data_IF_930656833161
#
_entry.id   IF_930656833161
#
_cell.length_a   1.000
_cell.length_b   1.000
_cell.length_c   1.000
_cell.angle_alpha   90.00
_cell.angle_beta   90.00
_cell.angle_gamma   90.00
#
_symmetry.space_group_name_H-M   'P 1'
#
loop_
_entity.id
_entity.type
_entity.pdbx_description
1 polymer ?
#
# COMPACT_ATOMS: atom_id res chain seq x y z
N UNK A 1 -32.30 -16.69 -2.99
CA UNK A 1 -31.02 -17.43 -2.41
C UNK A 1 -30.09 -16.50 -3.02
N UNK A 2 -29.87 -16.52 -4.59
CA UNK A 2 -28.82 -15.38 -5.24
C UNK A 2 -28.72 -14.60 -4.34
N UNK A 3 -29.27 -13.16 -4.20
CA UNK A 3 -29.66 -12.18 -3.67
C UNK A 3 -29.08 -12.17 -2.33
N UNK A 4 -29.47 -13.25 -1.65
CA UNK A 4 -29.10 -13.86 0.07
C UNK A 4 -27.52 -13.93 0.10
N UNK A 5 -26.77 -14.79 -0.92
CA UNK A 5 -25.65 -15.04 -0.86
C UNK A 5 -24.77 -13.86 -1.66
N UNK A 6 -24.96 -13.14 -2.25
CA UNK A 6 -24.62 -11.85 -2.10
C UNK A 6 -24.67 -10.76 -1.30
N UNK A 7 -25.55 -10.61 -0.85
CA UNK A 7 -25.90 -9.78 0.45
C UNK A 7 -25.20 -10.47 1.68
N UNK A 8 -24.66 -11.66 1.84
CA UNK A 8 -23.86 -12.17 2.98
C UNK A 8 -22.81 -12.53 2.61
N UNK A 9 -22.38 -12.21 1.41
CA UNK A 9 -20.59 -12.09 0.79
C UNK A 9 -20.30 -11.01 1.05
N UNK A 10 -21.35 -9.74 1.12
CA UNK A 10 -21.73 -8.24 1.20
C UNK A 10 -21.25 -7.96 2.87
N UNK A 11 -21.39 -9.03 3.90
CA UNK A 11 -21.15 -9.00 5.26
C UNK A 11 -19.65 -9.55 5.62
N UNK A 12 -19.55 -10.54 4.52
CA UNK A 12 -18.22 -11.09 4.84
C UNK A 12 -16.84 -10.09 4.69
N UNK A 13 -17.06 -9.06 4.69
CA UNK A 13 -15.54 -7.90 4.20
C UNK A 13 -15.10 -8.72 3.32
N UNK A 14 -15.91 -9.17 2.56
CA UNK A 14 -14.76 -9.36 1.18
C UNK A 14 -14.77 -8.08 0.60
N UNK A 15 -13.62 -7.20 0.21
CA UNK A 15 -12.90 -5.85 -0.04
C UNK A 15 -14.60 -5.26 -0.77
N UNK A 16 -15.18 -4.28 -0.44
CA UNK A 16 -16.83 -3.42 -0.65
C UNK A 16 -16.70 -2.73 -1.30
N UNK A 17 -15.49 -2.04 -1.55
CA UNK A 17 -14.82 -1.03 -2.87
C UNK A 17 -15.29 -1.49 -3.96
N UNK A 18 -14.67 -2.88 -4.44
CA UNK A 18 -14.58 -3.80 -5.64
C UNK A 18 -16.15 -3.76 -6.27
N UNK A 19 -16.89 -4.23 -5.27
CA UNK A 19 -18.23 -5.02 -5.62
C UNK A 19 -19.30 -3.56 -5.81
N UNK A 20 -19.06 -2.79 -5.40
CA UNK A 20 -20.23 -1.62 -5.75
C UNK A 20 -20.25 -0.67 -6.38
N UNK A 21 -19.02 -0.61 -7.74
CA UNK A 21 -18.89 0.81 -8.60
C UNK A 21 -19.59 -0.62 -10.48
N UNK A 22 -19.29 -2.16 -10.56
CA UNK A 22 -19.49 -2.31 -11.41
C UNK A 22 -20.60 -3.62 -11.79
N UNK A 23 -21.29 -3.88 -11.03
CA UNK A 23 -22.53 -4.75 -10.94
C UNK A 23 -23.43 -4.28 -12.27
N UNK A 24 -22.84 -4.37 -13.88
CA UNK A 24 -23.67 -4.32 -14.43
C UNK A 24 -25.15 -4.99 -14.29
N UNK A 25 -26.00 -4.87 -14.94
CA UNK A 25 -27.06 -5.46 -15.12
C UNK A 25 -26.81 -7.06 -16.21
N UNK A 26 -26.33 -6.92 -16.86
CA UNK A 26 -25.59 -7.80 -17.66
C UNK A 26 -25.27 -8.95 -16.75
N UNK A 27 -24.10 -8.28 -15.68
CA UNK A 27 -22.95 -9.69 -14.90
C UNK A 27 -24.03 -9.83 -13.96
N UNK A 28 -24.94 -9.43 -13.28
CA UNK A 28 -26.46 -9.94 -12.28
C UNK A 28 -27.02 -11.03 -12.83
N UNK A 29 -27.27 -10.83 -14.65
CA UNK A 29 -28.08 -11.92 -15.36
C UNK A 29 -26.69 -13.22 -15.75
N UNK A 30 -25.78 -13.01 -15.46
CA UNK A 30 -24.91 -14.02 -15.85
C UNK A 30 -24.39 -14.86 -14.77
N UNK A 31 -24.36 -13.94 -13.43
CA UNK A 31 -24.22 -14.81 -12.34
C UNK A 31 -24.41 -15.79 -12.05
N UNK A 32 -26.36 -16.33 -12.45
CA UNK A 32 -26.10 -18.13 -12.19
C UNK A 32 -25.48 -18.84 -13.15
N UNK A 33 -25.36 -18.64 -13.65
CA UNK A 33 -24.46 -18.83 -14.94
C UNK A 33 -23.18 -19.45 -14.38
N UNK A 34 -22.18 -18.71 -13.93
CA UNK A 34 -20.99 -18.47 -13.28
C UNK A 34 -20.76 -19.70 -11.76
N UNK A 35 -22.21 -19.65 -11.39
CA UNK A 35 -22.21 -20.38 -10.06
C UNK A 35 -22.47 -21.53 -10.04
N UNK A 36 -23.08 -21.50 -11.33
CA UNK A 36 -23.81 -23.04 -11.21
C UNK A 36 -22.94 -24.49 -11.24
N UNK A 37 -21.49 -24.21 -11.19
CA UNK A 37 -20.44 -24.98 -11.24
C UNK A 37 -19.60 -25.33 -9.70
N UNK A 38 -20.43 -24.25 -8.92
CA UNK A 38 -19.85 -24.15 -7.72
C UNK A 38 -21.28 -23.93 -6.40
N UNK A 39 -22.39 -24.20 -6.70
CA UNK A 39 -23.04 -24.52 -6.27
C UNK A 39 -23.41 -25.79 -5.19
N UNK A 40 -23.12 -26.60 -5.84
CA UNK A 40 -23.13 -27.72 -4.91
C UNK A 40 -21.89 -27.30 -3.86
N UNK A 41 -20.69 -27.10 -4.00
CA UNK A 41 -19.47 -26.98 -2.66
C UNK A 41 -19.85 -25.66 -1.86
N UNK A 42 -20.42 -24.57 -2.34
CA UNK A 42 -21.08 -23.50 -1.81
C UNK A 42 -22.29 -24.16 -0.32
N UNK A 43 -22.95 -24.68 -0.78
CA UNK A 43 -24.04 -25.41 0.05
C UNK A 43 -23.29 -26.52 0.62
N UNK A 44 -22.82 -27.55 0.17
CA UNK A 44 -21.93 -28.40 1.13
C UNK A 44 -21.38 -27.77 2.30
N UNK A 45 -20.42 -26.60 1.79
CA UNK A 45 -19.90 -25.71 3.12
C UNK A 45 -20.78 -25.44 4.08
N UNK A 46 -21.80 -24.40 3.67
CA UNK A 46 -22.84 -23.66 4.12
C UNK A 46 -23.48 -24.58 5.22
N UNK A 47 -23.77 -26.02 4.81
CA UNK A 47 -24.75 -27.31 5.30
C UNK A 47 -23.89 -27.52 6.94
N UNK A 48 -22.25 -27.92 6.43
CA UNK A 48 -21.65 -28.09 7.57
C UNK A 48 -21.49 -26.79 8.31
N UNK A 49 -21.36 -25.46 8.28
CA UNK A 49 -21.21 -24.41 9.01
C UNK A 49 -22.40 -24.41 9.77
N UNK A 50 -23.55 -24.70 9.25
CA UNK A 50 -25.52 -24.59 9.65
C UNK A 50 -25.37 -25.90 10.83
N UNK A 51 -24.94 -27.10 9.92
CA UNK A 51 -24.98 -28.32 11.44
C UNK A 51 -24.29 -27.57 12.62
N UNK A 52 -22.99 -27.00 11.96
CA UNK A 52 -21.92 -26.81 13.45
C UNK A 52 -22.99 -25.79 14.68
N UNK A 53 -23.60 -25.09 13.92
CA UNK A 53 -24.58 -24.10 14.96
C UNK A 53 -25.48 -24.50 15.05
N UNK A 54 -26.37 -25.24 15.11
CA UNK A 54 -27.52 -26.14 15.30
C UNK A 54 -27.92 -26.85 16.75
N UNK A 55 -26.08 -27.62 17.07
CA UNK A 55 -26.01 -28.47 18.18
C UNK A 55 -25.91 -27.78 19.18
N UNK A 56 -26.30 -26.57 19.22
CA UNK A 56 -26.22 -25.40 20.44
C UNK A 56 -27.43 -25.56 21.78
N UNK A 57 -28.00 -26.46 21.23
CA UNK A 57 -29.90 -27.12 22.18
C UNK A 57 -29.95 -28.41 22.58
N UNK A 58 -28.91 -28.41 23.87
CA UNK A 58 -28.75 -29.85 24.28
C UNK A 58 -28.34 -30.99 23.55
N UNK A 59 -27.52 -31.34 24.48
CA UNK A 59 -26.75 -32.25 25.20
C UNK A 59 -25.19 -32.80 25.28
N UNK A 60 -24.32 -33.12 26.38
CA UNK A 60 -23.50 -33.14 26.54
C UNK A 60 -21.96 -33.76 25.81
N UNK A 61 -21.77 -33.66 24.62
CA UNK A 61 -21.18 -34.24 23.48
C UNK A 61 -20.54 -33.05 22.53
N UNK A 62 -19.17 -32.85 23.59
CA UNK A 62 -18.04 -32.17 23.26
C UNK A 62 -17.23 -32.03 21.43
N UNK A 63 -17.50 -33.46 20.95
CA UNK A 63 -16.62 -33.46 20.20
C UNK A 63 -17.46 -33.44 18.62
N UNK A 64 -18.15 -32.36 18.92
CA UNK A 64 -18.36 -32.03 17.14
C UNK A 64 -18.52 -30.60 16.55
N UNK A 65 -18.21 -29.95 17.49
CA UNK A 65 -18.14 -28.33 17.36
C UNK A 65 -16.97 -28.07 16.55
N UNK A 66 -17.53 -27.60 15.50
CA UNK A 66 -16.42 -26.61 14.39
C UNK A 66 -15.76 -25.77 15.53
N UNK A 67 -14.85 -25.44 15.68
CA UNK A 67 -14.02 -24.82 15.95
C UNK A 67 -14.06 -23.46 15.42
N UNK A 68 -13.93 -22.30 15.99
CA UNK A 68 -13.78 -20.71 15.33
C UNK A 68 -12.54 -20.97 14.10
N UNK A 69 -11.81 -21.39 14.50
CA UNK A 69 -10.47 -21.26 13.10
C UNK A 69 -11.30 -22.10 11.79
N UNK A 70 -11.82 -23.05 12.31
CA UNK A 70 -12.53 -24.06 10.91
C UNK A 70 -13.78 -23.61 10.54
N UNK A 71 -14.60 -22.64 11.45
CA UNK A 71 -15.38 -21.87 10.49
C UNK A 71 -14.62 -20.54 9.90
N UNK A 72 -13.88 -20.25 9.98
CA UNK A 72 -12.85 -19.20 9.32
C UNK A 72 -11.88 -19.92 8.07
N UNK A 73 -12.07 -21.15 7.84
CA UNK A 73 -11.11 -21.93 7.31
C UNK A 73 -11.94 -22.23 6.36
N UNK A 74 -13.45 -22.63 6.33
CA UNK A 74 -14.13 -22.55 5.63
C UNK A 74 -14.81 -21.51 5.15
N UNK A 75 -15.15 -20.79 5.76
CA UNK A 75 -15.56 -18.98 5.19
C UNK A 75 -14.39 -18.56 3.87
N UNK A 76 -12.87 -19.11 4.32
CA UNK A 76 -11.82 -18.79 3.15
C UNK A 76 -12.38 -19.48 2.21
N UNK A 77 -12.69 -20.59 1.96
CA UNK A 77 -12.71 -21.38 0.68
C UNK A 77 -13.95 -20.85 0.18
N UNK A 78 -15.00 -20.03 0.63
CA UNK A 78 -16.22 -20.12 -0.28
C UNK A 78 -15.84 -18.40 -0.71
N UNK A 79 -14.75 -17.20 -0.45
CA UNK A 79 -13.99 -16.50 -0.35
C UNK A 79 -13.00 -16.81 -1.35
N UNK A 80 -12.77 -17.89 -1.48
CA UNK A 80 -11.76 -18.65 -3.01
C UNK A 80 -12.09 -18.97 -4.31
N UNK A 81 -13.76 -19.22 -3.79
CA UNK A 81 -14.24 -19.75 -5.09
C UNK A 81 -15.13 -18.47 -5.68
N UNK A 82 -15.77 -17.25 -4.39
CA UNK A 82 -15.97 -16.18 -5.06
C UNK A 82 -15.28 -15.28 -5.73
N UNK A 83 -14.57 -15.23 -5.06
CA UNK A 83 -12.89 -14.28 -6.11
C UNK A 83 -12.71 -14.99 -7.44
N UNK A 84 -12.68 -16.09 -7.51
CA UNK A 84 -12.45 -17.16 -8.63
C UNK A 84 -13.80 -16.65 -10.12
N UNK A 85 -14.75 -16.44 -9.41
CA UNK A 85 -16.23 -16.27 -10.14
C UNK A 85 -16.42 -14.58 -10.59
N UNK A 86 -15.92 -14.02 -9.85
CA UNK A 86 -16.24 -12.55 -9.47
C UNK A 86 -15.08 -12.15 -10.63
N UNK A 87 -15.55 -11.27 -11.77
CA UNK A 87 -14.65 -10.88 -12.93
C UNK A 87 -13.87 -9.75 -12.02
N UNK A 88 -12.57 -9.77 -12.31
CA UNK A 88 -11.37 -8.65 -11.83
C UNK A 88 -12.38 -7.29 -12.16
N UNK A 89 -12.45 -6.60 -11.18
CA UNK A 89 -12.97 -4.75 -11.93
C UNK A 89 -11.52 -4.71 -12.17
N UNK A 90 -11.82 -3.74 -13.26
CA UNK A 90 -10.07 -2.74 -13.77
C UNK A 90 -10.55 -1.79 -12.69
N UNK A 91 -9.26 -1.56 -12.34
CA UNK A 91 -8.61 -0.17 -11.40
C UNK A 91 -9.15 1.00 -12.07
N UNK A 92 -9.16 1.98 -11.30
CA UNK A 92 -9.43 3.55 -11.52
C UNK A 92 -8.34 3.84 -12.32
N UNK A 93 -7.66 4.15 -13.86
CA UNK A 93 -6.67 5.00 -13.54
C UNK A 93 -5.66 6.02 -12.93
N UNK A 94 -4.50 5.69 -13.03
CA UNK A 94 -3.30 6.49 -12.17
C UNK A 94 -3.47 7.95 -13.80
N UNK A 95 -4.03 9.18 -13.01
CA UNK A 95 -4.22 10.23 -13.30
C UNK A 95 -2.81 11.15 -13.35
N UNK A 96 -2.34 11.15 -12.41
CA UNK A 96 -1.04 11.69 -12.13
C UNK A 96 -0.16 11.21 -11.05
N UNK A 97 0.89 11.18 -11.34
CA UNK A 97 2.22 11.22 -10.47
C UNK A 97 2.98 12.29 -10.54
N UNK A 98 3.32 12.53 -8.88
CA UNK A 98 4.29 13.88 -8.72
C UNK A 98 5.06 13.36 -7.92
N UNK A 99 6.56 13.78 -8.31
CA UNK A 99 7.89 13.39 -7.92
C UNK A 99 8.75 14.93 -7.51
N UNK A 100 9.07 15.04 -6.05
CA UNK A 100 9.96 16.16 -5.88
C UNK A 100 11.23 15.38 -5.18
N UNK A 101 12.17 16.21 -5.06
CA UNK A 101 13.63 16.30 -4.83
C UNK A 101 14.44 16.79 -3.74
N UNK A 102 14.54 16.28 -2.79
CA UNK A 102 15.65 17.60 -2.09
C UNK A 102 16.94 16.59 -1.57
N UNK A 103 18.20 17.38 -1.34
CA UNK A 103 19.19 16.32 -0.67
C UNK A 103 18.93 16.58 0.78
N UNK A 104 19.59 15.83 1.46
CA UNK A 104 19.94 15.58 2.42
C UNK A 104 20.22 16.81 3.07
N UNK A 105 20.16 17.13 4.39
CA UNK A 105 20.60 18.00 4.84
C UNK A 105 20.45 19.70 4.68
N UNK A 106 19.68 19.72 3.52
CA UNK A 106 18.36 20.85 3.14
C UNK A 106 17.58 20.92 2.76
N UNK A 107 16.43 21.75 3.49
CA UNK A 107 15.36 22.06 3.08
C UNK A 107 14.92 22.39 1.53
N UNK A 108 15.79 22.97 0.56
CA UNK A 108 15.72 22.96 -0.57
C UNK A 108 15.47 21.80 -1.47
N UNK A 109 13.85 22.27 -2.26
CA UNK A 109 13.43 21.36 -2.95
C UNK A 109 14.16 21.44 -4.49
N UNK A 110 14.71 20.83 -4.97
CA UNK A 110 15.86 21.01 -6.31
C UNK A 110 15.26 20.57 -7.85
N UNK A 111 14.33 19.82 -7.41
CA UNK A 111 13.74 19.27 -8.69
C UNK A 111 12.40 19.18 -8.30
N UNK A 112 11.44 19.36 -9.32
CA UNK A 112 9.73 18.86 -9.21
C UNK A 112 9.09 18.38 -10.92
N UNK A 113 8.59 16.95 -10.55
CA UNK A 113 8.10 16.56 -11.79
C UNK A 113 6.38 16.32 -11.72
N UNK A 114 5.81 16.16 -12.43
CA UNK A 114 4.68 16.06 -12.82
C UNK A 114 4.68 14.83 -13.94
N UNK A 115 4.13 13.56 -13.92
CA UNK A 115 4.14 12.75 -15.31
C UNK A 115 2.56 12.76 -15.39
N UNK A 116 1.90 13.41 -16.47
CA UNK A 116 0.29 13.08 -16.51
C UNK A 116 -0.63 12.56 -17.57
N UNK A 117 -1.46 12.01 -17.13
CA UNK A 117 -2.26 11.28 -18.52
C UNK A 117 -3.26 12.29 -18.48
N UNK A 118 -2.91 12.35 -20.47
CA UNK A 118 -3.44 13.90 -21.31
C UNK A 118 -2.60 14.88 -20.68
N UNK A 119 -3.27 15.91 -21.80
CA UNK A 119 -2.58 16.95 -21.49
C UNK A 119 -2.74 17.84 -20.56
N UNK A 120 -1.28 18.32 -19.94
CA UNK A 120 -1.70 19.34 -18.70
C UNK A 120 -0.45 20.49 -19.11
N UNK A 121 -0.94 21.63 -18.50
CA UNK A 121 -0.31 22.83 -18.87
C UNK A 121 0.54 22.97 -17.92
N UNK A 122 2.16 23.82 -18.90
CA UNK A 122 3.10 24.22 -17.51
C UNK A 122 3.02 24.55 -16.13
N UNK A 123 3.38 24.17 -15.39
CA UNK A 123 4.02 24.66 -14.08
C UNK A 123 5.20 25.50 -13.78
N UNK A 124 4.88 26.31 -13.43
CA UNK A 124 6.33 26.96 -13.22
C UNK A 124 7.06 26.42 -12.32
N UNK A 125 8.92 26.20 -12.47
CA UNK A 125 9.69 25.27 -11.75
C UNK A 125 9.48 23.57 -11.57
N UNK A 126 8.46 23.27 -12.39
CA UNK A 126 7.98 21.92 -12.60
C UNK A 126 7.96 21.26 -13.67
N UNK A 127 8.96 20.18 -13.72
CA UNK A 127 8.68 19.69 -15.21
C UNK A 127 7.61 19.07 -15.66
N UNK A 128 6.88 19.07 -16.27
CA UNK A 128 5.57 18.56 -16.45
C UNK A 128 5.74 17.36 -17.78
N UNK A 129 5.18 16.54 -17.71
CA UNK A 129 5.15 14.99 -18.62
C UNK A 129 4.16 14.63 -19.06
N UNK A 130 3.44 15.25 -20.48
CA UNK A 130 2.07 14.91 -20.63
C UNK A 130 2.38 13.29 -21.38
N UNK A 131 1.53 12.24 -21.17
CA UNK A 131 1.46 10.98 -21.99
C UNK A 131 -0.27 10.49 -22.20
N UNK A 132 0.05 10.17 -23.79
CA UNK A 132 -1.19 9.49 -24.27
C UNK A 132 -1.74 8.77 -23.48
N UNK A 133 -1.41 7.51 -22.87
CA UNK A 133 -1.88 6.22 -22.33
C UNK A 133 -1.13 5.86 -20.74
N UNK A 134 -1.74 5.24 -20.30
CA UNK A 134 -1.40 5.28 -18.45
C UNK A 134 -0.28 4.47 -18.95
N UNK A 135 -0.11 3.50 -20.06
CA UNK A 135 1.31 2.57 -19.66
C UNK A 135 2.59 3.15 -20.01
N UNK A 136 2.21 4.18 -21.08
CA UNK A 136 3.28 5.44 -21.40
C UNK A 136 3.64 5.99 -19.98
N UNK A 137 2.57 6.58 -19.26
CA UNK A 137 3.10 7.30 -17.76
C UNK A 137 3.35 6.46 -16.85
N UNK A 138 3.47 5.45 -16.61
CA UNK A 138 3.72 4.46 -15.78
C UNK A 138 5.89 3.92 -16.07
N UNK A 139 6.04 4.09 -17.37
CA UNK A 139 6.95 3.74 -18.24
C UNK A 139 7.72 5.17 -17.97
N UNK A 140 7.11 6.29 -18.32
CA UNK A 140 7.92 7.68 -18.05
C UNK A 140 8.05 7.98 -16.25
N UNK A 141 7.30 7.51 -15.60
CA UNK A 141 7.75 7.39 -13.98
C UNK A 141 8.72 6.66 -13.60
N UNK A 142 9.07 5.58 -14.52
CA UNK A 142 10.09 4.66 -13.81
C UNK A 142 11.32 5.34 -14.60
N UNK A 143 11.34 5.61 -15.87
CA UNK A 143 12.29 6.65 -16.55
C UNK A 143 12.76 7.82 -15.67
N UNK A 144 11.83 8.85 -14.92
CA UNK A 144 12.45 9.68 -13.85
C UNK A 144 12.90 9.24 -12.69
N UNK A 145 12.34 7.44 -12.34
CA UNK A 145 12.88 7.55 -10.80
C UNK A 145 14.00 6.97 -11.07
N UNK A 146 14.65 6.14 -12.27
CA UNK A 146 16.12 5.53 -12.41
C UNK A 146 16.86 6.57 -13.29
N UNK A 147 16.01 7.71 -13.64
CA UNK A 147 17.45 8.80 -14.05
C UNK A 147 17.64 9.71 -13.15
N UNK A 148 17.18 9.76 -11.58
CA UNK A 148 16.76 10.41 -10.32
C UNK A 148 17.82 9.46 -9.78
N UNK A 149 17.71 8.54 -9.70
CA UNK A 149 18.98 7.31 -9.04
C UNK A 149 19.21 7.93 -7.60
N UNK A 150 17.82 8.29 -6.67
CA UNK A 150 17.81 8.34 -5.28
C UNK A 150 18.21 7.61 -4.47
N UNK A 151 18.79 7.78 -3.56
CA UNK A 151 19.17 6.48 -2.39
C UNK A 151 18.00 6.29 -1.43
N UNK A 152 16.53 7.64 -1.16
CA UNK A 152 15.62 7.32 -0.66
C UNK A 152 14.73 7.55 -1.40
N UNK A 153 13.44 7.00 -1.00
CA UNK A 153 12.07 7.18 -1.54
C UNK A 153 11.41 7.20 -0.57
N UNK A 154 10.57 8.57 -0.83
CA UNK A 154 9.64 8.60 0.64
C UNK A 154 8.32 8.83 0.31
N UNK A 155 7.40 9.07 0.78
CA UNK A 155 5.83 9.45 0.54
C UNK A 155 4.46 9.13 1.50
N UNK A 156 3.62 9.55 1.77
CA UNK A 156 2.76 9.45 2.56
C UNK A 156 1.46 8.24 2.58
N UNK A 157 1.48 7.23 3.70
CA UNK A 157 0.65 6.07 3.04
C UNK A 157 1.09 5.20 1.77
N UNK A 158 2.24 5.21 1.32
CA UNK A 158 3.15 4.89 0.25
C UNK A 158 2.63 2.92 0.40
N UNK A 159 2.59 2.52 1.47
CA UNK A 159 3.19 0.89 1.82
C UNK A 159 1.43 0.65 1.73
N UNK A 160 0.76 1.69 1.94
CA UNK A 160 -0.82 1.36 1.99
C UNK A 160 -1.74 1.62 1.01
N UNK A 161 -1.09 1.93 -0.21
CA UNK A 161 -2.02 2.95 -1.41
C UNK A 161 -0.81 2.87 -2.37
N UNK A 162 -0.09 3.57 -2.60
CA UNK A 162 0.43 4.12 -3.63
C UNK A 162 1.51 3.24 -4.47
N UNK A 163 2.42 2.97 -3.61
CA UNK A 163 2.98 1.31 -4.38
C UNK A 163 2.50 0.12 -4.84
N UNK A 164 1.47 -0.42 -3.92
CA UNK A 164 0.71 -1.57 -4.47
C UNK A 164 -0.06 -1.41 -5.31
N UNK A 165 -0.93 0.15 -5.64
CA UNK A 165 -1.74 0.46 -6.83
C UNK A 165 -0.82 0.44 -8.04
N UNK A 166 0.06 1.31 -7.83
CA UNK A 166 1.11 1.50 -9.14
C UNK A 166 1.35 -0.06 -9.52
N UNK A 167 1.97 -1.23 -8.86
CA UNK A 167 2.02 -2.26 -9.28
C UNK A 167 0.51 -3.13 -9.60
N UNK A 168 -0.21 -3.09 -9.41
CA UNK A 168 -1.36 -3.89 -9.41
C UNK A 168 -2.12 -3.01 -10.58
N UNK A 169 -2.17 -1.63 -10.90
CA UNK A 169 -2.14 -1.02 -12.77
C UNK A 169 -1.28 -1.83 -13.24
N UNK A 170 -0.05 -2.06 -12.84
CA UNK A 170 0.94 -2.17 -13.95
C UNK A 170 0.87 -3.88 -14.56
N UNK A 171 0.12 -4.80 -13.41
CA UNK A 171 -0.94 -5.87 -14.24
C UNK A 171 -1.26 -6.06 -15.09
N UNK A 172 -2.57 -5.23 -14.36
CA UNK A 172 -3.95 -5.01 -15.24
C UNK A 172 -3.51 -4.43 -16.62
N UNK A 173 -2.46 -3.54 -16.83
CA UNK A 173 -2.36 -3.29 -18.28
C UNK A 173 -1.34 -4.19 -19.04
N UNK A 174 -1.16 -5.45 -18.69
CA UNK A 174 -0.29 -6.33 -19.33
C UNK A 174 1.47 -5.84 -19.39
N UNK A 175 1.70 -4.64 -18.47
CA UNK A 175 3.00 -4.40 -18.67
C UNK A 175 3.92 -4.64 -17.84
N UNK A 176 4.07 -5.82 -16.36
CA UNK A 176 4.22 -5.47 -15.57
C UNK A 176 5.93 -6.78 -15.64
N UNK A 177 6.07 -7.30 -16.70
CA UNK A 177 6.91 -7.69 -17.12
C UNK A 177 8.18 -6.80 -17.51
N UNK A 178 7.64 -5.58 -18.53
CA UNK A 178 8.63 -4.57 -18.45
C UNK A 178 9.07 -3.87 -17.48
N UNK A 179 7.87 -3.26 -16.52
CA UNK A 179 7.75 -2.29 -15.78
C UNK A 179 8.66 -2.42 -14.75
N UNK A 180 8.44 -3.75 -14.12
CA UNK A 180 9.08 -4.40 -12.73
C UNK A 180 10.25 -5.01 -12.85
N UNK A 181 11.09 -4.70 -14.55
CA UNK A 181 12.57 -4.98 -14.29
C UNK A 181 13.25 -3.84 -14.52
N UNK A 182 14.43 -3.66 -13.84
CA UNK A 182 15.19 -2.55 -13.13
C UNK A 182 14.54 -1.42 -13.02
N UNK A 183 14.07 -1.71 -11.55
CA UNK A 183 13.06 -0.14 -10.72
C UNK A 183 14.14 -0.21 -9.98
N UNK A 184 14.95 0.57 -9.98
CA UNK A 184 16.06 0.99 -8.77
C UNK A 184 17.95 0.49 -8.97
N UNK A 185 19.10 0.16 -8.28
CA UNK A 185 20.12 0.14 -8.81
C UNK A 185 20.48 -0.76 -9.82
N UNK A 186 19.73 -2.21 -9.73
CA UNK A 186 20.01 -2.98 -10.63
C UNK A 186 19.10 -3.57 -11.60
N UNK A 187 19.63 -2.55 -12.80
CA UNK A 187 18.78 -2.33 -13.95
C UNK A 187 18.09 -3.64 -14.64
N UNK A 188 18.73 -4.91 -14.34
CA UNK A 188 18.57 -6.11 -14.99
C UNK A 188 17.61 -7.06 -14.24
N UNK A 189 17.48 -6.47 -12.79
CA UNK A 189 16.51 -7.28 -11.90
C UNK A 189 14.94 -7.10 -11.93
N UNK A 190 14.33 -8.17 -12.09
CA UNK A 190 13.08 -8.47 -11.98
C UNK A 190 12.61 -7.87 -10.61
N UNK A 191 12.34 -6.95 -9.82
CA UNK A 191 11.64 -6.21 -9.06
C UNK A 191 9.82 -7.13 -8.42
N UNK A 192 10.03 -7.03 -7.27
CA UNK A 192 8.34 -7.98 -6.86
C UNK A 192 7.82 -6.74 -6.05
N UNK A 193 6.25 -7.17 -5.55
CA UNK A 193 5.93 -6.42 -4.70
C UNK A 193 5.79 -7.25 -3.42
N UNK A 194 6.35 -6.72 -2.56
CA UNK A 194 6.71 -7.60 -1.21
C UNK A 194 5.38 -7.43 -0.13
N UNK A 195 4.91 -8.26 0.61
CA UNK A 195 4.12 -8.69 1.18
C UNK A 195 4.27 -8.48 2.56
N UNK A 196 4.80 -7.87 3.92
CA UNK A 196 5.57 -8.03 5.27
C UNK A 196 4.48 -7.93 6.15
N UNK A 197 4.64 -9.03 6.95
CA UNK A 197 3.54 -8.26 8.78
C UNK A 197 4.28 -7.49 9.41
N UNK A 198 4.18 -6.95 9.74
CA UNK A 198 5.09 -5.60 10.92
C UNK A 198 3.81 -5.80 12.47
N UNK A 199 4.57 -6.85 13.06
CA UNK A 199 3.56 -6.32 14.64
C UNK A 199 4.24 -5.94 15.19
N UNK A 200 3.93 -4.69 16.30
CA UNK A 200 5.09 -4.17 16.84
C UNK A 200 3.82 -3.37 18.34
N UNK A 201 4.41 -3.46 19.37
CA UNK A 201 3.65 -2.90 20.53
C UNK A 201 2.93 -1.10 20.10
N UNK A 202 3.88 -0.66 19.41
CA UNK A 202 3.71 0.94 18.65
C UNK A 202 2.26 0.98 17.83
N UNK A 203 2.67 0.06 16.40
CA UNK A 203 1.87 0.09 15.36
C UNK A 203 0.68 -1.10 15.33
N UNK A 204 0.77 -2.14 16.16
CA UNK A 204 -0.04 -3.23 16.17
C UNK A 204 0.30 -3.53 15.26
N UNK A 205 -0.56 -4.66 14.13
CA UNK A 205 -0.43 -5.23 13.62
C UNK A 205 -0.35 -4.93 12.19
N UNK A 206 0.12 -4.56 10.76
CA UNK A 206 0.19 -4.26 9.64
C UNK A 206 0.50 -5.10 8.58
N UNK A 207 -0.03 -4.70 7.34
CA UNK A 207 0.77 -5.20 6.28
C UNK A 207 1.27 -4.24 5.55
N UNK A 208 2.76 -4.11 5.24
CA UNK A 208 3.62 -3.35 4.62
C UNK A 208 3.53 -3.52 3.17
N UNK A 209 3.43 -3.05 2.26
CA UNK A 209 3.31 -3.41 0.81
C UNK A 209 4.12 -2.38 -0.21
N UNK A 210 5.23 -3.20 -0.36
CA UNK A 210 6.25 -2.31 -0.97
C UNK A 210 6.96 -2.81 -2.07
N UNK A 211 7.65 -1.93 -3.29
CA UNK A 211 7.89 -2.81 -4.47
C UNK A 211 9.33 -2.90 -3.71
N UNK A 212 10.01 -4.19 -3.97
CA UNK A 212 11.31 -4.06 -3.35
C UNK A 212 12.19 -3.48 -4.40
N UNK A 213 13.21 -2.29 -4.03
CA UNK A 213 13.90 -1.57 -4.41
C UNK A 213 15.42 -1.82 -3.90
N UNK A 214 16.15 -1.71 -5.19
CA UNK A 214 17.36 -2.21 -4.89
C UNK A 214 18.71 -1.12 -4.35
N UNK A 215 19.07 -1.34 -2.87
CA UNK A 215 20.08 -0.62 -2.87
C UNK A 215 19.43 1.10 -2.55
N UNK A 216 17.99 1.05 -2.60
CA UNK A 216 17.08 2.19 -2.41
C UNK A 216 16.30 2.55 -0.82
N UNK A 217 16.26 2.78 -0.14
CA UNK A 217 15.56 2.83 1.43
C UNK A 217 14.48 3.36 0.98
N UNK A 218 13.45 2.92 1.62
CA UNK A 218 11.84 3.26 1.32
C UNK A 218 11.30 3.88 3.11
N UNK A 219 10.64 4.89 2.89
CA UNK A 219 10.27 5.81 4.03
C UNK A 219 8.83 6.07 4.04
N UNK A 220 8.23 5.61 4.16
CA UNK A 220 6.63 5.73 4.32
C UNK A 220 6.48 6.87 5.65
N UNK A 221 5.73 7.87 5.98
CA UNK A 221 6.17 9.20 6.76
C UNK A 221 4.45 8.63 7.18
N UNK A 222 3.71 8.11 6.96
CA UNK A 222 2.61 7.89 8.03
C UNK A 222 3.19 7.48 9.33
N UNK A 223 3.44 6.10 8.45
CA UNK A 223 4.00 5.01 9.73
C UNK A 223 5.22 5.74 10.48
N UNK A 224 5.82 6.18 10.16
CA UNK A 224 6.77 7.09 11.09
C UNK A 224 5.81 8.06 11.68
N UNK A 225 5.25 8.47 11.57
CA UNK A 225 4.38 9.46 12.18
C UNK A 225 3.27 8.58 13.51
N UNK A 226 2.96 7.52 13.54
CA UNK A 226 2.16 7.07 13.55
C UNK A 226 2.94 6.06 14.82
N UNK A 227 4.26 5.76 14.46
CA UNK A 227 5.39 5.36 15.59
C UNK A 227 5.85 6.16 16.18
N UNK A 228 6.06 7.35 15.67
CA UNK A 228 6.92 8.33 16.61
C UNK A 228 5.83 9.43 17.61
N UNK A 229 4.91 10.00 17.33
CA UNK A 229 3.66 11.08 17.46
C UNK A 229 2.56 10.60 17.70
N UNK A 230 1.70 10.73 18.84
CA UNK A 230 0.27 10.55 19.32
C UNK A 230 -0.47 11.78 19.07
N UNK A 231 -1.14 11.66 17.95
CA UNK A 231 -1.91 12.33 17.10
C UNK A 231 -3.42 11.84 16.75
N UNK A 232 -4.64 13.00 17.13
CA UNK A 232 -5.78 12.35 16.70
C UNK A 232 -6.27 11.47 15.78
N UNK A 233 -5.53 12.82 14.38
CA UNK A 233 -5.89 12.48 13.15
C UNK A 233 -4.41 12.32 12.43
N UNK A 234 -4.33 11.04 11.76
CA UNK A 234 -2.45 10.93 11.18
C UNK A 234 -2.99 11.59 9.41
N UNK A 235 -4.26 12.16 9.32
CA UNK A 235 -4.03 12.67 7.73
C UNK A 235 -3.48 13.18 7.35
N UNK A 236 -2.49 13.54 6.29
CA UNK A 236 -1.42 14.35 5.83
C UNK A 236 -1.97 16.15 6.28
N UNK A 237 -3.00 16.43 6.41
CA UNK A 237 -3.54 17.68 6.30
C UNK A 237 -3.06 18.03 7.61
N UNK A 238 -3.81 17.16 9.11
CA UNK A 238 -3.97 17.43 9.71
C UNK A 238 -2.27 17.74 10.65
N UNK A 239 -1.09 16.43 10.06
CA UNK A 239 0.02 16.60 10.62
C UNK A 239 0.85 17.86 9.74
N UNK A 240 0.57 18.18 8.70
CA UNK A 240 0.73 19.39 8.31
C UNK A 240 0.73 20.67 9.08
N UNK A 241 -0.54 20.43 9.39
CA UNK A 241 -1.26 22.05 10.44
C UNK A 241 -0.48 22.10 11.47
N UNK A 242 -0.46 20.42 12.09
CA UNK A 242 0.43 20.60 13.45
C UNK A 242 2.00 21.45 13.55
N UNK A 243 2.57 20.37 12.39
CA UNK A 243 4.28 20.55 12.41
C UNK A 243 4.62 22.24 11.51
N UNK A 244 3.85 22.21 10.35
CA UNK A 244 4.29 23.01 9.58
C UNK A 244 3.67 24.55 9.77
N UNK A 245 2.16 24.52 10.16
CA UNK A 245 1.49 25.57 10.33
C UNK A 245 1.10 25.79 9.18
N UNK A 246 0.84 25.26 8.18
CA UNK A 246 0.19 25.10 6.92
C UNK A 246 -1.40 24.96 6.47
N UNK A 247 -2.00 25.37 6.56
CA UNK A 247 -3.16 25.31 6.24
C UNK A 247 -3.58 25.07 4.64
N UNK A 248 -3.80 24.05 4.33
CA UNK A 248 -4.46 23.20 3.05
C UNK A 248 -5.14 23.73 2.16
N UNK A 249 -5.38 23.79 1.01
CA UNK A 249 -6.32 24.04 0.24
C UNK A 249 -7.08 22.53 -0.24
N UNK A 250 -7.80 21.75 0.31
CA UNK A 250 -8.29 20.23 0.12
C UNK A 250 -8.77 20.67 -1.31
N UNK A 251 -8.38 19.85 -2.08
CA UNK A 251 -9.12 19.37 -3.67
C UNK A 251 -9.92 18.09 -2.90
N UNK A 252 -11.12 18.13 -3.10
CA UNK A 252 -12.21 16.58 -2.61
C UNK A 252 -12.11 16.02 -3.97
N UNK A 253 -12.48 14.15 -3.68
CA UNK A 253 -11.90 13.21 -4.74
C UNK A 253 -12.98 13.49 -5.69
N UNK A 254 -14.24 13.92 -5.50
CA UNK A 254 -15.12 14.52 -6.18
C UNK A 254 -14.61 15.53 -7.54
N UNK A 255 -13.75 16.23 -6.70
CA UNK A 255 -13.11 17.55 -7.97
C UNK A 255 -12.12 17.15 -8.75
N UNK A 256 -11.54 16.24 -8.13
CA UNK A 256 -10.31 15.45 -9.23
C UNK A 256 -10.71 14.43 -10.19
N UNK A 257 -11.85 14.04 -10.32
CA UNK A 257 -12.29 13.42 -11.12
C UNK A 257 -13.35 14.55 -12.36
N UNK A 258 -13.95 15.42 -11.60
CA UNK A 258 -14.82 16.35 -12.61
C UNK A 258 -13.60 17.20 -13.63
N UNK A 259 -12.30 17.24 -12.20
CA UNK A 259 -11.57 18.54 -13.39
C UNK A 259 -10.30 17.93 -14.17
N UNK A 260 -10.19 16.36 -14.46
CA UNK A 260 -9.33 15.73 -14.74
C UNK A 260 -10.07 15.19 -16.33
N UNK A 261 -11.77 15.09 -16.44
CA UNK A 261 -12.35 15.50 -17.17
C UNK A 261 -12.52 16.58 -18.32
N UNK A 262 -11.73 17.86 -17.25
CA UNK A 262 -12.21 19.08 -18.38
C UNK A 262 -10.86 19.12 -19.08
N UNK A 263 -9.73 20.19 -19.02
CA UNK A 263 -8.82 20.28 -19.86
C UNK A 263 -7.14 20.53 -19.82
N UNK A 264 -6.73 21.01 -20.04
CA UNK A 264 -5.24 20.92 -19.62
C UNK A 264 -5.01 21.64 -18.50
N UNK A 265 -5.59 23.03 -18.22
CA UNK A 265 -5.97 23.93 -17.30
C UNK A 265 -6.42 23.37 -16.43
N UNK A 266 -7.52 22.45 -16.04
CA UNK A 266 -8.13 21.84 -15.01
C UNK A 266 -7.27 20.90 -14.77
N UNK A 267 -6.45 20.24 -15.24
CA UNK A 267 -5.60 18.79 -15.02
C UNK A 267 -4.50 19.92 -14.60
N UNK A 268 -3.74 21.04 -15.12
CA UNK A 268 -2.86 21.52 -14.08
C UNK A 268 -2.78 22.05 -12.86
N UNK A 269 -4.48 22.26 -12.21
CA UNK A 269 -5.16 22.38 -10.83
C UNK A 269 -4.57 21.34 -10.36
N UNK A 270 -4.91 20.13 -10.80
CA UNK A 270 -4.73 18.72 -10.13
C UNK A 270 -3.04 18.64 -9.70
N UNK A 271 -2.60 18.77 -11.09
CA UNK A 271 -1.02 18.61 -10.67
C UNK A 271 -0.19 19.31 -9.91
N UNK A 272 -0.90 20.98 -9.49
CA UNK A 272 -0.71 21.34 -8.65
C UNK A 272 -0.65 21.38 -7.05
N UNK A 273 -2.06 20.92 -7.07
CA UNK A 273 -2.03 19.83 -6.04
C UNK A 273 -1.52 18.73 -5.43
N UNK A 274 -1.12 18.17 -6.23
CA UNK A 274 -0.31 16.84 -6.24
C UNK A 274 1.23 17.16 -5.86
N UNK A 275 1.89 18.21 -6.82
CA UNK A 275 3.09 18.76 -6.22
C UNK A 275 3.45 19.28 -5.00
N UNK A 276 2.10 20.08 -4.51
CA UNK A 276 2.04 20.98 -2.94
C UNK A 276 1.92 19.44 -2.31
N UNK A 277 1.39 18.39 -2.16
CA UNK A 277 1.58 17.04 -1.56
C UNK A 277 3.04 16.71 -1.35
N UNK A 278 3.33 16.58 -2.35
CA UNK A 278 4.91 16.03 -2.29
C UNK A 278 5.94 16.93 -1.54
N UNK A 279 5.91 18.22 -1.48
CA UNK A 279 6.32 19.34 -0.70
C UNK A 279 6.16 19.32 0.73
N UNK A 280 4.85 19.22 0.83
CA UNK A 280 4.73 19.27 1.98
C UNK A 280 5.65 17.96 3.23
N UNK A 281 5.40 16.66 2.23
CA UNK A 281 6.15 15.68 2.55
C UNK A 281 7.34 15.97 3.09
N UNK A 282 8.38 16.28 2.30
CA UNK A 282 9.59 16.75 1.75
C UNK A 282 9.82 17.62 2.83
N UNK A 283 9.11 18.52 3.75
CA UNK A 283 9.32 19.84 4.70
C UNK A 283 9.28 19.54 5.69
N UNK A 284 8.21 18.11 6.03
CA UNK A 284 7.76 17.19 7.16
C UNK A 284 9.20 16.41 7.57
N UNK A 285 9.57 15.72 6.40
CA UNK A 285 10.98 14.98 7.12
C UNK A 285 11.97 16.05 7.65
N UNK A 286 12.11 16.88 6.86
CA UNK A 286 13.13 18.42 7.49
C UNK A 286 12.80 18.38 8.69
N UNK A 287 11.71 18.94 8.67
CA UNK A 287 11.18 19.09 10.28
C UNK A 287 11.57 18.60 11.42
N UNK A 288 11.24 17.25 11.23
CA UNK A 288 11.02 16.50 12.17
C UNK A 288 12.14 15.92 12.29
N UNK A 289 13.38 16.02 11.72
CA UNK A 289 14.64 15.63 11.14
C UNK A 289 14.93 14.04 11.19
N UNK A 290 13.33 13.60 10.55
CA UNK A 290 12.84 12.37 10.58
C UNK A 290 14.59 11.37 9.81
N UNK A 291 15.24 11.82 9.32
CA UNK A 291 16.61 11.05 8.69
C UNK A 291 17.52 10.68 9.85
N UNK A 292 17.90 12.34 10.04
CA UNK A 292 19.11 12.23 10.90
C UNK A 292 19.02 11.72 12.04
N UNK A 293 17.53 11.67 12.81
CA UNK A 293 17.30 10.91 13.83
C UNK A 293 17.52 9.25 13.62
N UNK A 294 16.72 8.92 12.14
CA UNK A 294 17.17 7.42 12.12
C UNK A 294 18.67 7.15 11.64
N UNK A 295 19.22 7.45 11.29
CA UNK A 295 20.89 7.81 10.72
C UNK A 295 21.44 7.29 12.58
N UNK A 296 21.38 8.37 13.07
CA UNK A 296 21.82 8.48 14.22
C UNK A 296 21.23 7.09 15.14
N UNK A 297 20.48 6.92 14.94
CA UNK A 297 19.87 5.81 15.59
C UNK A 297 20.37 4.67 14.76
N UNK A 298 20.49 4.33 13.77
CA UNK A 298 21.48 2.86 13.17
C UNK A 298 22.74 2.91 13.11
N UNK A 299 23.36 4.18 13.75
CA UNK A 299 24.99 3.82 13.89
C UNK A 299 25.20 3.65 15.30
N UNK A 300 23.79 3.90 16.58
CA UNK A 300 23.82 3.33 17.69
C UNK A 300 23.57 1.87 17.17
N UNK A 301 22.58 1.49 16.83
CA UNK A 301 22.01 -0.11 17.31
C UNK A 301 22.44 -1.17 16.31
N UNK A 302 23.58 -0.66 15.15
CA UNK A 302 24.47 -0.88 14.14
C UNK A 302 23.61 -2.16 13.32
N UNK A 303 22.30 -1.42 12.94
CA UNK A 303 21.34 -1.97 11.79
C UNK A 303 21.44 -0.71 10.77
N UNK A 304 20.99 -1.72 9.34
CA UNK A 304 20.88 -0.82 8.18
C UNK A 304 19.54 -0.01 8.41
N UNK A 305 19.23 1.11 7.78
CA UNK A 305 18.70 2.09 7.81
C UNK A 305 17.31 1.65 7.11
N UNK A 306 17.02 0.89 6.59
CA UNK A 306 16.10 0.34 5.49
C UNK A 306 15.46 -1.13 7.16
N UNK A 307 16.03 -1.35 7.78
CA UNK A 307 15.68 -2.18 8.98
C UNK A 307 14.70 -1.14 10.37
N UNK A 308 15.47 0.11 10.45
CA UNK A 308 14.39 0.94 10.98
C UNK A 308 13.33 1.54 10.89
N UNK A 309 12.85 1.30 9.58
CA UNK A 309 11.31 1.68 9.20
C UNK A 309 10.19 0.61 8.79
N UNK A 310 11.12 -0.53 8.40
CA UNK A 310 10.34 -1.87 7.93
C UNK A 310 10.72 -2.96 9.28
N UNK A 311 10.78 -2.88 10.30
CA UNK A 311 11.47 -3.85 11.54
C UNK A 311 10.89 -3.52 12.37
N UNK A 312 10.32 -4.25 13.91
CA UNK A 312 10.07 -4.17 14.95
C UNK A 312 11.58 -3.73 15.62
N UNK A 313 11.37 -3.26 17.48
CA UNK A 313 12.32 -2.92 17.95
C UNK A 313 13.78 -4.10 18.53
N UNK A 314 12.87 -5.17 17.95
CA UNK A 314 13.78 -6.59 18.53
C UNK A 314 15.00 -6.66 17.86
N UNK A 315 15.49 -6.49 16.20
CA UNK A 315 16.10 -6.47 15.94
C UNK A 315 17.31 -5.04 16.13
N UNK A 316 17.39 -4.13 16.90
CA UNK A 316 18.41 -3.46 17.04
C UNK A 316 18.57 -3.46 18.73
N UNK A 317 18.12 -4.58 19.31
CA UNK A 317 18.15 -4.95 20.83
C UNK A 317 19.38 -6.20 20.25
N UNK A 318 18.71 -7.28 19.38
CA UNK A 318 19.09 -8.37 18.84
C UNK A 318 20.42 -8.06 17.98
N UNK A 319 20.95 -7.18 17.54
CA UNK A 319 21.83 -6.52 16.71
C UNK A 319 23.18 -5.75 17.87
N UNK A 320 22.70 -5.06 19.06
CA UNK A 320 23.61 -4.91 19.57
C UNK A 320 24.33 -5.76 20.91
N UNK A 321 23.43 -6.80 21.30
CA UNK A 321 23.53 -8.16 21.69
C UNK A 321 24.76 -9.05 21.37
N UNK A 322 24.00 -9.08 19.38
CA UNK A 322 25.16 -10.18 18.93
C UNK A 322 26.93 -9.34 18.80
N UNK A 323 26.73 -7.63 18.99
CA UNK A 323 28.02 -7.17 18.80
C UNK A 323 28.70 -7.28 20.38
N UNK A 324 27.95 -7.37 21.49
CA UNK A 324 28.84 -7.61 23.20
C UNK A 324 29.32 -9.10 22.67
N UNK A 325 28.39 -9.54 21.99
CA UNK A 325 28.66 -11.77 22.00
C UNK A 325 29.74 -11.47 21.30
N UNK A 326 29.97 -10.40 20.56
CA UNK A 326 31.42 -10.98 19.69
C UNK A 326 32.75 -10.30 20.25
N UNK A 327 32.20 -9.21 21.13
CA UNK A 327 33.58 -8.73 21.66
C UNK A 327 34.20 -9.50 23.03
N UNK A 328 33.11 -10.60 23.46
CA UNK A 328 33.15 -10.60 24.76
C UNK A 328 33.28 -12.66 24.19
N UNK A 329 33.85 -12.80 23.07
CA UNK A 329 34.16 -14.48 22.35
C UNK A 329 33.00 -15.62 22.68
N UNK A 330 31.72 -14.57 22.96
CA UNK A 330 30.82 -15.29 23.33
C UNK A 330 29.31 -16.05 22.17
N UNK A 331 29.35 -16.99 21.89
CA UNK A 331 28.08 -17.32 20.98
C UNK A 331 27.14 -17.18 21.22
N UNK A 332 26.26 -17.03 20.48
CA UNK A 332 24.46 -16.34 20.35
C UNK A 332 24.03 -18.05 20.66
N UNK A 333 23.62 -18.50 21.50
CA UNK A 333 22.59 -19.62 21.53
C UNK A 333 21.10 -19.27 20.02
N UNK A 334 21.37 -20.53 19.52
CA UNK A 334 20.38 -20.81 18.44
C UNK A 334 18.87 -21.52 19.27
N UNK A 335 18.06 -20.43 19.41
CA UNK A 335 16.71 -20.47 20.29
C UNK A 335 15.69 -21.23 19.36
N UNK A 336 15.94 -22.78 19.27
CA UNK A 336 14.63 -23.20 18.92
C UNK A 336 13.53 -22.67 19.31
N UNK A 337 12.63 -22.41 18.00
CA UNK A 337 11.25 -21.64 17.75
C UNK A 337 10.22 -22.63 18.46
N UNK A 338 9.75 -23.33 19.36
CA UNK A 338 8.75 -24.26 19.82
C UNK A 338 7.31 -23.77 18.92
#
# INVERSE_FOLDING_TARGET
IYKTIIDEATDLKINRVYAKRKITNEFIQNIPTLLKPFIGKIISILEKIASSVSDNCDDDNEDNNMTVAEINAEETKICNILDNILIPLDGDKIIQIGTTVHFYGSDKIVYKNIVSLDSCDDIEGCEVISCKTEKELLNKWKDVMNNLNSDIITGYNIFGFDMPYIWDRAKELNIIEEFGVGLGRLITRKNSLVEQQLSSSALGDNILKYIDYDGIVLVDLLKVMQRDQKLDSYKLDNVASIFLGDKKNDLKPQEIFSKFKGNSADRCEIAKYCIQDCCLINRLIHKLKIIENNIGMGNVCLVPLNFLFRRGQGIKIFSLIAKQCMEHDTLIPVIKSF
#
